data_IF_037153966632
#
_entry.id   IF_037153966632
#
_cell.length_a   1.000
_cell.length_b   1.000
_cell.length_c   1.000
_cell.angle_alpha   90.00
_cell.angle_beta   90.00
_cell.angle_gamma   90.00
#
_symmetry.space_group_name_H-M   'P 1'
#
loop_
_entity.id
_entity.type
_entity.pdbx_description
1 polymer ?
#
# COMPACT_ATOMS: atom_id res chain seq x y z
N UNK A 1 16.84 0.26 3.54
CA UNK A 1 16.19 1.59 4.53
C UNK A 1 15.17 1.56 5.64
N UNK A 2 14.58 0.22 5.45
CA UNK A 2 13.37 -0.17 6.68
C UNK A 2 14.66 0.01 8.13
N UNK A 3 15.73 -0.31 8.16
CA UNK A 3 17.10 -0.94 9.01
C UNK A 3 17.07 0.72 9.72
N UNK A 4 17.30 1.73 8.89
CA UNK A 4 17.84 2.94 9.12
C UNK A 4 16.59 3.41 9.76
N UNK A 5 15.25 3.13 9.96
CA UNK A 5 14.20 4.07 10.13
C UNK A 5 13.88 3.33 11.80
N UNK A 6 14.30 2.30 11.59
CA UNK A 6 14.44 1.23 12.69
C UNK A 6 14.92 1.21 13.56
N UNK A 7 16.05 1.72 12.97
CA UNK A 7 17.62 2.57 14.20
C UNK A 7 17.21 3.94 14.41
N UNK A 8 16.37 4.43 14.18
CA UNK A 8 16.01 6.20 14.39
C UNK A 8 17.38 6.78 13.89
N UNK A 9 17.90 6.20 12.89
CA UNK A 9 18.88 7.31 12.11
C UNK A 9 18.26 8.00 10.98
N UNK A 10 17.30 7.81 10.43
CA UNK A 10 16.67 8.67 9.20
C UNK A 10 14.99 8.41 9.32
N UNK A 11 14.40 8.95 8.54
CA UNK A 11 13.04 8.71 7.55
C UNK A 11 12.79 8.34 6.20
N UNK A 12 11.66 7.64 5.90
CA UNK A 12 11.87 6.84 4.52
C UNK A 12 10.08 7.05 4.36
N UNK A 13 10.12 7.46 2.74
CA UNK A 13 8.60 6.93 2.25
C UNK A 13 8.09 5.50 1.94
N UNK A 14 7.53 5.16 2.87
CA UNK A 14 7.02 3.67 3.14
C UNK A 14 5.47 3.47 2.85
N UNK A 15 5.69 2.57 1.83
CA UNK A 15 4.07 1.96 1.48
C UNK A 15 3.41 1.37 2.78
N UNK A 16 1.76 1.76 3.18
CA UNK A 16 1.43 1.03 4.63
C UNK A 16 1.77 -0.44 4.70
N UNK A 17 1.99 -1.53 3.90
CA UNK A 17 2.02 -2.66 3.86
C UNK A 17 3.41 -3.17 4.24
N UNK A 18 4.58 -1.82 3.81
CA UNK A 18 5.77 -2.28 4.39
C UNK A 18 6.69 -1.44 5.44
N UNK A 19 5.72 -0.61 6.47
CA UNK A 19 5.91 0.01 7.58
C UNK A 19 6.43 -1.33 8.58
N UNK A 20 7.51 -0.59 8.89
CA UNK A 20 8.32 -1.87 10.16
C UNK A 20 7.39 -1.14 11.73
N UNK A 21 7.31 -2.50 12.41
CA UNK A 21 6.80 -2.16 13.88
C UNK A 21 7.51 -0.66 14.80
N UNK A 22 6.42 -0.08 15.20
CA UNK A 22 7.28 1.17 16.00
C UNK A 22 7.48 2.07 15.43
N UNK A 23 7.64 2.29 13.79
CA UNK A 23 7.61 3.14 12.91
C UNK A 23 6.00 4.03 13.10
N UNK A 24 6.60 5.74 13.17
CA UNK A 24 5.88 6.46 13.47
C UNK A 24 5.68 7.50 12.14
N UNK A 25 4.42 7.98 12.06
CA UNK A 25 4.13 9.07 11.21
C UNK A 25 4.26 10.22 11.26
N UNK A 26 5.67 10.74 10.53
CA UNK A 26 6.20 12.54 10.99
C UNK A 26 5.88 13.30 9.81
N UNK A 27 4.76 12.81 8.67
CA UNK A 27 4.73 13.61 7.42
C UNK A 27 3.61 14.80 8.07
N UNK A 28 3.09 15.00 9.18
CA UNK A 28 2.00 16.05 9.61
C UNK A 28 3.32 16.93 10.03
N UNK A 29 3.60 16.61 11.20
CA UNK A 29 4.51 17.16 11.72
C UNK A 29 5.90 18.08 10.98
N UNK A 30 6.41 17.26 10.00
CA UNK A 30 7.29 18.12 8.88
C UNK A 30 7.04 18.86 8.43
N UNK A 31 5.60 18.89 7.70
CA UNK A 31 4.61 19.55 6.47
C UNK A 31 5.02 18.23 5.31
N UNK A 32 5.20 17.14 5.27
CA UNK A 32 5.26 16.69 3.63
C UNK A 32 4.03 16.73 3.43
N UNK A 33 4.80 16.55 1.99
CA UNK A 33 3.03 16.43 1.32
C UNK A 33 2.69 14.66 1.23
N UNK A 34 1.32 14.62 1.09
CA UNK A 34 1.11 13.01 0.75
C UNK A 34 1.50 12.38 -0.14
N UNK A 35 2.17 10.94 -0.10
CA UNK A 35 2.70 10.34 -1.05
C UNK A 35 1.59 10.05 -1.90
N UNK A 36 1.86 10.11 -3.19
CA UNK A 36 1.26 9.82 -4.31
C UNK A 36 0.90 8.32 -4.56
N UNK A 37 -0.53 8.05 -4.51
CA UNK A 37 -1.17 6.48 -4.99
C UNK A 37 -0.67 6.43 -5.85
N UNK A 38 0.05 5.17 -5.75
CA UNK A 38 0.85 4.40 -7.59
C UNK A 38 -0.63 3.79 -8.02
N UNK A 39 -1.08 3.35 -9.34
CA UNK A 39 -2.35 2.41 -9.44
C UNK A 39 -1.60 0.77 -9.54
N UNK A 40 -2.60 0.58 -9.12
CA UNK A 40 -2.24 -1.06 -9.88
C UNK A 40 -3.26 -1.85 -10.26
N UNK A 41 -2.76 -2.18 -11.34
CA UNK A 41 -3.77 -2.61 -12.49
C UNK A 41 -3.63 -3.92 -12.50
N UNK A 42 -4.98 -4.67 -12.75
CA UNK A 42 -5.24 -6.55 -13.14
C UNK A 42 -5.21 -6.95 -14.13
N UNK A 43 -4.18 -7.14 -14.93
CA UNK A 43 -4.39 -7.72 -16.28
C UNK A 43 -4.64 -9.20 -16.34
N UNK A 44 -5.76 -9.19 -17.25
CA UNK A 44 -6.52 -10.60 -16.99
C UNK A 44 -7.27 -10.53 -18.44
N UNK A 45 -7.29 -11.81 -19.25
CA UNK A 45 -7.58 -12.73 -20.31
C UNK A 45 -9.07 -13.18 -20.12
N UNK A 46 -10.04 -13.13 -19.07
CA UNK A 46 -10.75 -14.02 -18.79
C UNK A 46 -12.02 -13.06 -19.11
N UNK A 47 -12.99 -13.43 -19.74
CA UNK A 47 -14.34 -12.95 -20.34
C UNK A 47 -15.48 -13.13 -19.48
N UNK A 48 -15.94 -14.45 -18.86
CA UNK A 48 -16.80 -14.90 -18.29
C UNK A 48 -16.51 -16.37 -17.35
N UNK A 49 -17.01 -16.27 -16.60
CA UNK A 49 -17.49 -17.61 -15.76
C UNK A 49 -16.91 -17.85 -14.49
N UNK A 50 -16.55 -18.70 -13.34
CA UNK A 50 -16.28 -18.81 -12.37
C UNK A 50 -14.92 -18.05 -12.10
N UNK A 51 -13.97 -18.15 -13.34
CA UNK A 51 -12.68 -17.17 -13.12
C UNK A 51 -13.16 -15.31 -12.86
N UNK A 52 -14.20 -15.21 -13.45
CA UNK A 52 -14.54 -13.73 -13.27
C UNK A 52 -14.39 -13.41 -11.94
N UNK A 53 -15.68 -14.05 -11.32
CA UNK A 53 -16.06 -13.96 -9.39
C UNK A 53 -15.23 -14.21 -8.65
N UNK A 54 -13.76 -15.10 -8.93
CA UNK A 54 -12.52 -14.93 -8.08
C UNK A 54 -11.78 -13.33 -8.54
N UNK A 55 -11.67 -12.77 -9.80
CA UNK A 55 -11.11 -11.68 -10.20
C UNK A 55 -11.52 -10.45 -9.28
N UNK A 56 -12.90 -10.67 -9.13
CA UNK A 56 -14.21 -10.10 -8.66
C UNK A 56 -13.80 -9.63 -7.06
N UNK A 57 -14.01 -11.18 -6.46
CA UNK A 57 -13.41 -10.99 -5.16
C UNK A 57 -12.30 -10.70 -4.58
N UNK A 58 -10.95 -10.54 -5.33
CA UNK A 58 -9.85 -10.15 -5.35
C UNK A 58 -9.51 -9.03 -5.53
N UNK A 59 -10.30 -8.23 -6.70
CA UNK A 59 -10.14 -6.66 -6.63
C UNK A 59 -11.05 -6.12 -5.29
N UNK A 60 -12.18 -6.83 -4.70
CA UNK A 60 -12.76 -6.29 -3.56
C UNK A 60 -11.98 -6.43 -2.55
N UNK A 61 -11.23 -7.49 -1.92
CA UNK A 61 -10.28 -7.23 -1.30
C UNK A 61 -9.25 -6.13 -1.28
N UNK A 62 -8.57 -6.34 -2.49
CA UNK A 62 -7.57 -4.99 -2.28
C UNK A 62 -7.69 -3.77 -2.62
N UNK A 63 -9.02 -3.36 -2.86
CA UNK A 63 -10.16 -2.05 -2.46
C UNK A 63 -10.30 -1.45 -0.69
N UNK A 64 -10.52 -2.57 -0.43
CA UNK A 64 -10.90 -2.61 1.14
C UNK A 64 -9.73 -2.19 1.97
N UNK A 65 -8.79 -3.39 1.41
CA UNK A 65 -7.19 -2.94 1.95
C UNK A 65 -6.50 -1.76 1.69
N UNK A 66 -6.94 -0.73 0.75
CA UNK A 66 -6.67 0.19 0.15
C UNK A 66 -7.50 1.37 1.10
N UNK A 67 -8.54 1.40 1.37
CA UNK A 67 -9.16 1.91 2.03
C UNK A 67 -9.47 2.19 4.02
N UNK A 68 -8.66 0.79 4.44
CA UNK A 68 -8.11 1.18 6.11
C UNK A 68 -6.57 1.43 5.91
#
# INVERSE_FOLDING_TARGET
>A
MAAAVMAGLGIAALSPRMVPFGAVDVGPRLGLPALPRLPVILHTRVRDGQPRAALAALSAAFKSAVRG
#
